data_IF_260483018476
#
_entry.id   IF_260483018476
#
_cell.length_a   1.000
_cell.length_b   1.000
_cell.length_c   1.000
_cell.angle_alpha   90.00
_cell.angle_beta   90.00
_cell.angle_gamma   90.00
#
_symmetry.space_group_name_H-M   'P 1'
#
loop_
_entity.id
_entity.type
_entity.pdbx_description
1 polymer ?
#
# COMPACT_ATOMS: atom_id res chain seq x y z
N UNK A 1 -10.08 -3.58 1.59
CA UNK A 1 -9.84 -3.23 0.50
C UNK A 1 -10.33 -4.01 -0.48
N UNK A 2 -9.98 -5.10 -1.05
CA UNK A 2 -10.63 -5.88 -1.99
C UNK A 2 -11.93 -6.06 -2.41
N UNK A 3 -12.49 -5.96 -1.71
CA UNK A 3 -13.96 -6.33 -1.33
C UNK A 3 -14.75 -4.66 -1.89
N UNK A 4 -13.98 -3.92 -1.25
CA UNK A 4 -14.04 -2.13 -1.62
C UNK A 4 -13.87 -1.92 -3.16
N UNK A 5 -13.09 -2.52 -4.02
CA UNK A 5 -12.64 -2.35 -5.39
C UNK A 5 -13.67 -2.86 -6.03
N UNK A 6 -13.66 -4.53 -5.52
CA UNK A 6 -15.15 -5.17 -6.45
C UNK A 6 -16.16 -4.41 -6.28
N UNK A 7 -16.76 -3.91 -5.32
CA UNK A 7 -17.66 -3.52 -4.94
C UNK A 7 -18.07 -2.08 -5.69
N UNK A 8 -17.31 -1.28 -5.77
CA UNK A 8 -16.89 -0.07 -6.71
C UNK A 8 -17.16 -0.51 -7.86
N UNK A 9 -16.10 -1.51 -8.45
CA UNK A 9 -15.70 -1.60 -9.98
C UNK A 9 -17.61 -2.69 -10.56
N UNK A 10 -18.11 -3.00 -9.49
CA UNK A 10 -19.82 -3.91 -9.75
C UNK A 10 -20.65 -3.13 -9.74
N UNK A 11 -20.48 -1.93 -8.89
CA UNK A 11 -21.53 -0.85 -8.84
C UNK A 11 -21.17 0.14 -10.19
N UNK A 12 -19.68 0.55 -10.63
CA UNK A 12 -20.17 1.65 -11.83
C UNK A 12 -20.58 0.55 -13.14
N UNK A 13 -21.74 0.69 -13.64
CA UNK A 13 -23.34 0.38 -14.64
C UNK A 13 -23.08 -1.38 -14.71
N UNK A 14 -24.22 -1.90 -14.43
CA UNK A 14 -24.48 -3.16 -15.45
C UNK A 14 -24.01 -3.10 -16.96
N UNK A 15 -23.11 -3.28 -17.46
CA UNK A 15 -22.68 -4.62 -18.25
C UNK A 15 -21.51 -4.50 -18.44
N UNK A 16 -20.75 -6.00 -18.37
CA UNK A 16 -19.53 -6.63 -18.64
C UNK A 16 -18.57 -6.10 -18.09
N UNK A 17 -17.80 -6.86 -17.67
CA UNK A 17 -16.87 -6.86 -16.49
C UNK A 17 -15.60 -7.03 -17.75
N UNK A 18 -15.14 -5.62 -18.20
CA UNK A 18 -14.41 -5.88 -19.12
C UNK A 18 -12.33 -6.00 -18.10
N UNK A 19 -11.81 -6.72 -19.21
CA UNK A 19 -10.39 -6.98 -18.65
C UNK A 19 -9.68 -6.04 -18.11
N UNK A 20 -9.97 -4.63 -18.05
CA UNK A 20 -9.03 -3.84 -17.43
C UNK A 20 -9.43 -3.48 -16.23
N UNK A 21 -10.61 -3.68 -15.69
CA UNK A 21 -10.81 -3.57 -14.19
C UNK A 21 -9.94 -4.80 -13.35
N UNK A 22 -10.11 -6.40 -14.25
CA UNK A 22 -9.32 -6.71 -13.55
C UNK A 22 -7.55 -6.53 -13.11
N UNK A 23 -7.07 -5.90 -14.17
CA UNK A 23 -5.56 -5.40 -14.35
C UNK A 23 -5.35 -4.35 -13.06
N UNK A 24 -6.44 -3.24 -12.73
CA UNK A 24 -5.99 -2.51 -11.93
C UNK A 24 -6.53 -3.39 -10.32
N UNK A 25 -6.92 -3.73 -10.32
CA UNK A 25 -6.71 -4.65 -9.05
C UNK A 25 -6.15 -5.62 -8.75
N UNK A 26 -5.07 -5.83 -9.31
CA UNK A 26 -3.93 -6.98 -9.54
C UNK A 26 -3.16 -6.19 -9.33
N UNK A 27 -3.05 -4.84 -10.52
CA UNK A 27 -2.07 -3.77 -10.17
C UNK A 27 -2.02 -2.86 -8.22
N UNK A 28 -2.89 -2.86 -7.63
CA UNK A 28 -3.26 -2.64 -6.42
C UNK A 28 -2.97 -3.35 -5.27
N UNK A 29 -3.61 -4.93 -5.96
CA UNK A 29 -3.24 -6.05 -5.41
C UNK A 29 -1.28 -6.14 -4.74
N UNK A 30 -0.50 -5.99 -5.92
CA UNK A 30 1.11 -6.41 -6.19
C UNK A 30 1.18 -4.56 -5.38
N UNK A 31 0.87 -3.53 -5.57
CA UNK A 31 1.44 -2.27 -4.66
C UNK A 31 1.37 -3.09 -2.89
N UNK A 32 -0.08 -2.83 -2.94
CA UNK A 32 -0.61 -3.59 -1.40
C UNK A 32 0.29 -4.54 -0.96
N UNK A 33 0.44 -5.37 -1.48
CA UNK A 33 1.46 -7.10 -1.62
C UNK A 33 2.92 -6.33 -1.06
N UNK A 34 3.56 -5.83 -1.65
CA UNK A 34 4.51 -4.98 -1.67
C UNK A 34 4.72 -3.93 -0.54
N UNK A 35 4.14 -3.30 -0.22
CA UNK A 35 4.19 -2.71 1.31
C UNK A 35 4.28 -3.68 2.71
N UNK A 36 2.80 -4.44 2.47
CA UNK A 36 3.08 -5.08 3.12
C UNK A 36 4.01 -6.13 4.05
N UNK A 37 4.91 -6.82 2.50
CA UNK A 37 5.76 -7.71 2.82
C UNK A 37 7.48 -6.62 2.97
N UNK A 38 7.72 -5.26 2.89
CA UNK A 38 8.44 -4.39 3.12
C UNK A 38 8.27 -3.91 4.88
N UNK A 39 6.79 -4.21 5.31
CA UNK A 39 6.45 -3.89 6.52
C UNK A 39 6.78 -4.84 7.53
N UNK A 40 6.76 -6.09 7.04
CA UNK A 40 6.87 -7.51 7.88
C UNK A 40 8.59 -7.27 7.53
N UNK A 41 9.09 -7.06 7.00
CA UNK A 41 10.54 -6.95 6.92
C UNK A 41 11.62 -5.80 7.90
N UNK A 42 10.35 -5.02 8.02
CA UNK A 42 11.14 -4.12 8.78
C UNK A 42 10.78 -4.31 10.07
N UNK A 43 9.80 -5.01 10.75
CA UNK A 43 9.41 -5.34 11.69
C UNK A 43 10.12 -6.82 12.04
N UNK A 44 11.06 -7.50 10.66
CA UNK A 44 11.98 -7.88 11.61
C UNK A 44 13.18 -7.49 11.81
N UNK A 45 13.62 -6.65 11.56
CA UNK A 45 14.56 -5.46 11.80
C UNK A 45 14.65 -4.72 12.90
N UNK A 46 13.18 -4.72 13.54
CA UNK A 46 12.93 -3.97 15.10
C UNK A 46 12.96 -5.27 15.67
N UNK A 47 12.71 -6.13 15.38
CA UNK A 47 13.22 -7.62 16.47
C UNK A 47 14.18 -8.39 16.38
N UNK A 48 15.40 -8.03 15.43
CA UNK A 48 16.39 -8.81 15.68
C UNK A 48 16.98 -9.30 17.30
N UNK A 49 16.81 -8.65 18.55
CA UNK A 49 17.64 -9.14 19.53
C UNK A 49 16.89 -9.83 19.99
N UNK A 50 15.33 -9.69 20.36
CA UNK A 50 14.04 -10.63 20.45
C UNK A 50 14.33 -12.19 19.47
N UNK A 51 14.03 -12.03 18.32
CA UNK A 51 14.13 -13.28 17.43
C UNK A 51 15.85 -13.91 17.64
N UNK A 52 17.11 -13.35 17.72
CA UNK A 52 18.54 -13.77 18.78
C UNK A 52 18.49 -14.57 19.61
N UNK A 53 17.13 -13.92 20.89
CA UNK A 53 16.83 -14.53 21.82
C UNK A 53 16.17 -15.49 22.47
N UNK A 54 15.29 -15.83 21.02
CA UNK A 54 14.49 -16.66 20.96
C UNK A 54 14.77 -17.87 19.69
N UNK A 55 16.37 -17.76 19.29
CA UNK A 55 16.33 -18.72 18.33
C UNK A 55 15.81 -18.98 17.16
N UNK A 56 15.23 -17.51 16.56
CA UNK A 56 14.27 -17.26 15.71
C UNK A 56 15.09 -16.95 13.92
N UNK A 57 15.02 -17.60 12.99
CA UNK A 57 15.92 -17.77 11.72
C UNK A 57 14.99 -16.78 10.92
N UNK A 58 15.37 -15.22 11.27
CA UNK A 58 14.56 -14.48 10.13
C UNK A 58 15.96 -13.90 9.39
N UNK A 59 15.54 -13.26 8.24
CA UNK A 59 16.84 -12.46 7.51
C UNK A 59 17.69 -11.49 7.75
N UNK A 60 16.84 -10.28 8.98
CA UNK A 60 18.44 -10.21 9.02
C UNK A 60 19.18 -10.65 10.68
N UNK A 61 18.73 -11.69 11.25
CA UNK A 61 19.77 -12.71 12.56
C UNK A 61 20.30 -13.60 11.27
N UNK A 62 20.44 -14.14 10.31
CA UNK A 62 21.28 -15.33 9.24
C UNK A 62 22.42 -14.57 8.90
N UNK A 63 21.83 -13.45 8.01
CA UNK A 63 22.52 -12.26 6.76
C UNK A 63 22.84 -10.88 7.72
N UNK A 64 22.54 -10.56 8.70
CA UNK A 64 22.37 -9.11 9.52
C UNK A 64 21.86 -7.86 8.63
N UNK A 65 21.65 -7.16 9.47
CA UNK A 65 21.10 -5.75 9.25
C UNK A 65 21.31 -5.11 7.87
N UNK A 66 22.19 -5.49 7.32
CA UNK A 66 22.91 -3.99 5.95
C UNK A 66 22.08 -5.50 4.89
N UNK A 67 21.74 -6.85 4.82
CA UNK A 67 21.44 -7.43 3.80
C UNK A 67 19.82 -7.29 3.51
N UNK A 68 19.54 -7.22 4.72
CA UNK A 68 17.91 -6.46 4.66
C UNK A 68 17.86 -5.51 4.11
N UNK A 69 18.75 -4.51 5.00
CA UNK A 69 18.10 -3.15 4.31
C UNK A 69 18.63 -3.38 2.56
N UNK A 70 19.37 -3.78 1.97
CA UNK A 70 19.18 -3.87 0.88
C UNK A 70 17.90 -4.56 -0.04
N UNK A 71 17.64 -5.44 0.58
CA UNK A 71 16.69 -6.14 0.07
C UNK A 71 15.19 -5.93 0.48
N UNK A 72 15.23 -4.86 1.41
CA UNK A 72 13.60 -4.00 1.62
C UNK A 72 14.50 -2.78 0.55
N UNK A 73 15.23 -2.24 0.14
CA UNK A 73 15.50 -0.91 -1.09
C UNK A 73 15.23 -1.38 -2.37
N UNK A 74 15.54 -2.76 -2.38
CA UNK A 74 14.88 -3.65 -4.20
C UNK A 74 13.44 -4.16 -4.22
N UNK A 75 13.00 -4.10 -2.98
CA UNK A 75 11.51 -4.22 -2.54
C UNK A 75 10.64 -3.13 -3.31
N UNK A 76 11.50 -2.09 -2.54
CA UNK A 76 10.61 -0.61 -2.40
C UNK A 76 10.57 0.09 -3.75
N UNK A 77 12.11 -0.36 -4.61
CA UNK A 77 12.05 0.43 -6.10
C UNK A 77 10.86 -0.72 -6.65
N UNK A 78 11.03 -2.16 -6.54
CA UNK A 78 9.93 -2.53 -6.63
C UNK A 78 8.78 -1.99 -7.53
N UNK A 79 8.06 -1.39 -6.05
CA UNK A 79 6.68 -0.98 -5.99
C UNK A 79 6.72 0.73 -6.61
N UNK A 80 7.72 1.09 -7.58
CA UNK A 80 7.32 1.90 -8.48
C UNK A 80 6.65 1.33 -9.63
N UNK A 81 6.80 -0.14 -10.02
CA UNK A 81 6.51 -0.17 -11.35
C UNK A 81 5.07 -0.56 -11.09
N UNK A 82 4.20 -1.41 -10.24
CA UNK A 82 2.85 -1.14 -10.00
C UNK A 82 2.33 0.52 -10.06
N UNK A 83 2.61 0.90 -9.41
CA UNK A 83 2.41 2.30 -9.04
C UNK A 83 2.35 3.09 -10.50
N UNK A 84 3.58 2.81 -11.46
CA UNK A 84 3.28 3.29 -12.77
C UNK A 84 2.27 2.84 -13.64
N UNK A 85 2.17 1.84 -13.31
CA UNK A 85 0.94 1.61 -14.27
C UNK A 85 -0.69 1.64 -13.66
N UNK A 86 -0.80 2.19 -12.36
CA UNK A 86 -2.24 3.00 -12.05
C UNK A 86 -1.62 4.27 -12.09
N UNK A 87 -0.78 4.71 -12.42
CA UNK A 87 -1.31 6.43 -13.14
C UNK A 87 -1.37 6.01 -14.16
N UNK A 88 -0.50 6.17 -15.12
CA UNK A 88 0.28 6.46 -16.06
C UNK A 88 -1.26 5.16 -17.37
N UNK A 89 -1.07 4.40 -16.90
CA UNK A 89 -1.57 3.20 -17.96
C UNK A 89 -3.16 3.24 -17.41
N UNK A 90 -3.22 3.20 -16.05
CA UNK A 90 -5.46 2.94 -15.56
C UNK A 90 -5.87 4.34 -15.46
N UNK A 91 -5.04 5.27 -15.34
CA UNK A 91 -5.77 6.60 -15.22
C UNK A 91 -6.86 6.42 -14.16
N UNK A 92 -6.29 6.33 -12.27
CA UNK A 92 -7.39 5.82 -11.27
C UNK A 92 -8.07 7.29 -10.62
N UNK A 93 -7.66 8.54 -11.87
CA UNK A 93 -8.47 9.90 -11.23
C UNK A 93 -8.08 10.30 -9.99
N UNK A 94 -8.39 11.01 -8.76
CA UNK A 94 -7.68 11.66 -8.00
C UNK A 94 -7.08 10.79 -7.27
N UNK A 95 -7.05 9.57 -7.58
CA UNK A 95 -6.16 8.60 -6.51
C UNK A 95 -4.83 8.75 -6.64
N UNK A 96 -4.55 9.58 -7.40
CA UNK A 96 -3.14 9.70 -8.21
C UNK A 96 -2.18 10.69 -7.57
N UNK A 97 -3.17 11.42 -6.44
CA UNK A 97 -2.85 12.03 -5.39
C UNK A 97 -1.76 11.44 -4.30
N UNK A 98 -2.83 10.11 -3.92
CA UNK A 98 -2.29 9.45 -3.18
C UNK A 98 -0.84 8.66 -3.62
N UNK A 99 -1.18 8.41 -4.68
CA UNK A 99 -0.04 7.58 -5.14
C UNK A 99 1.63 8.35 -5.48
N UNK A 100 1.48 9.84 -5.85
CA UNK A 100 2.70 10.84 -5.90
C UNK A 100 3.04 11.48 -4.06
N UNK A 101 1.93 11.53 -3.26
CA UNK A 101 2.07 11.45 -2.13
C UNK A 101 2.82 10.00 -1.58
N UNK A 102 2.58 9.13 -1.56
CA UNK A 102 3.36 7.89 -1.21
C UNK A 102 4.66 7.85 -1.93
N UNK A 103 4.79 7.68 -3.12
CA UNK A 103 5.99 8.37 -3.43
C UNK A 103 7.48 8.63 -3.15
N UNK A 104 6.68 10.16 -2.64
CA UNK A 104 7.97 10.81 -2.32
C UNK A 104 7.90 10.33 -0.18
N UNK A 105 6.80 10.08 0.19
CA UNK A 105 6.99 9.17 1.47
C UNK A 105 7.86 7.81 1.56
N UNK A 106 8.06 7.07 0.66
CA UNK A 106 8.72 5.88 0.21
C UNK A 106 10.11 6.49 -0.19
N UNK A 107 10.24 7.41 -1.20
CA UNK A 107 11.82 7.82 -0.96
C UNK A 107 12.56 8.64 0.20
N UNK A 108 11.88 9.19 1.32
CA UNK A 108 11.95 9.42 2.84
C UNK A 108 12.18 8.45 3.40
N UNK A 109 11.17 7.43 3.41
CA UNK A 109 11.47 6.10 3.87
C UNK A 109 12.71 5.61 3.71
N UNK A 110 13.33 4.88 2.32
CA UNK A 110 14.63 5.00 1.99
C UNK A 110 15.65 5.73 2.80
N UNK A 111 15.94 7.10 2.51
CA UNK A 111 16.90 7.77 3.04
C UNK A 111 16.69 7.42 5.14
N UNK A 112 15.87 7.25 5.68
CA UNK A 112 15.89 6.99 6.82
C UNK A 112 15.92 5.47 6.93
N UNK A 113 15.40 4.48 6.10
CA UNK A 113 16.32 3.24 6.67
C UNK A 113 17.37 2.73 6.41
N UNK A 114 17.96 3.93 5.61
CA UNK A 114 19.81 3.44 6.11
C UNK A 114 20.16 4.45 6.66
N UNK A 115 19.67 4.82 7.44
CA UNK A 115 19.89 6.22 8.60
C UNK A 115 19.63 5.39 9.81
N UNK A 116 18.82 4.07 9.81
CA UNK A 116 18.32 3.22 11.42
C UNK A 116 19.10 2.60 11.41
N UNK A 117 19.61 2.78 12.90
CA UNK A 117 20.28 1.49 13.54
C UNK A 117 19.76 1.01 14.67
N UNK A 118 18.65 1.93 14.97
CA UNK A 118 17.71 1.41 16.59
C UNK A 118 16.60 0.83 16.36
N UNK A 119 16.09 0.09 17.29
CA UNK A 119 14.41 -0.43 17.34
C UNK A 119 13.57 0.58 16.85
N UNK A 120 13.89 1.89 17.60
CA UNK A 120 13.23 3.10 17.83
C UNK A 120 12.98 3.38 16.44
N UNK A 121 13.98 3.68 15.85
CA UNK A 121 13.63 3.79 14.52
C UNK A 121 13.17 3.21 13.66
N UNK A 122 13.61 1.78 13.70
CA UNK A 122 13.04 0.80 12.76
C UNK A 122 11.21 0.90 12.97
N UNK A 123 10.75 0.93 14.61
CA UNK A 123 9.43 0.94 14.78
C UNK A 123 8.77 2.47 14.00
N UNK A 124 9.59 3.34 13.89
CA UNK A 124 8.96 4.46 13.17
C UNK A 124 8.72 4.21 11.77
N UNK A 125 9.63 3.37 10.78
CA UNK A 125 9.44 2.79 9.83
C UNK A 125 8.27 1.83 10.08
N UNK A 126 8.01 1.36 10.54
CA UNK A 126 6.89 -0.06 10.47
C UNK A 126 5.52 0.98 10.59
N UNK A 127 5.49 2.21 11.60
CA UNK A 127 4.20 2.60 11.52
C UNK A 127 4.40 3.48 10.24
N UNK A 128 5.37 4.32 10.09
CA UNK A 128 4.69 4.84 8.27
C UNK A 128 4.19 4.33 7.65
N UNK A 129 4.92 3.01 7.40
CA UNK A 129 4.02 2.15 6.36
C UNK A 129 2.82 1.36 6.88
N UNK A 130 2.66 1.35 8.11
CA UNK A 130 1.13 1.13 8.21
C UNK A 130 0.46 2.52 8.36
N UNK A 131 0.29 3.82 8.26
CA UNK A 131 0.15 4.74 8.25
C UNK A 131 -0.32 4.52 6.74
N UNK A 132 0.85 4.68 5.46
CA UNK A 132 0.84 4.43 3.91
C UNK A 132 -0.25 3.39 3.79
N UNK A 133 -0.45 2.44 3.86
CA UNK A 133 -1.64 1.11 3.98
C UNK A 133 -2.80 1.79 4.60
N UNK A 134 -2.66 2.40 5.36
CA UNK A 134 -4.56 2.69 5.99
C UNK A 134 -4.90 3.78 5.01
N UNK A 135 -4.47 4.52 4.80
CA UNK A 135 -4.37 6.03 4.27
C UNK A 135 -4.86 5.05 2.48
N UNK A 136 -4.21 4.51 1.61
CA UNK A 136 -4.50 3.61 0.82
C UNK A 136 -6.33 2.93 0.77
N UNK A 137 -5.91 2.67 1.97
CA UNK A 137 -7.50 1.84 2.03
C UNK A 137 -8.86 2.90 2.12
N UNK A 138 -8.57 4.14 2.98
CA UNK A 138 -9.55 5.50 2.71
C UNK A 138 -9.31 6.11 1.28
N UNK A 139 -8.61 5.87 0.68
CA UNK A 139 -8.30 6.37 -0.75
C UNK A 139 -8.60 5.96 -1.74
N UNK A 140 -9.26 4.55 -1.39
CA UNK A 140 -10.04 3.89 -2.59
C UNK A 140 -11.73 4.86 -2.86
N UNK A 141 -12.02 5.32 -1.61
CA UNK A 141 -13.17 6.15 -2.12
C UNK A 141 -13.16 7.52 -2.52
N UNK A 142 -11.76 7.70 -2.94
CA UNK A 142 -11.45 9.22 -3.99
C UNK A 142 -11.43 8.61 -5.77
N UNK A 143 -11.31 7.19 -5.90
CA UNK A 143 -11.12 6.73 -7.15
C UNK A 143 -12.63 7.44 -8.12
N UNK A 144 -13.76 7.63 -7.38
CA UNK A 144 -14.78 8.22 -7.87
C UNK A 144 -15.79 9.14 -7.16
N UNK A 145 -15.45 10.07 -6.92
CA UNK A 145 -16.10 11.12 -5.82
C UNK A 145 -17.59 11.51 -6.34
N UNK A 146 -17.67 10.87 -7.61
CA UNK A 146 -19.56 11.22 -8.19
C UNK A 146 -20.24 9.75 -7.79
N UNK A 147 -19.50 8.45 -7.41
CA UNK A 147 -19.99 7.50 -7.12
C UNK A 147 -20.67 7.56 -5.57
N UNK A 148 -19.96 8.66 -4.74
CA UNK A 148 -20.46 8.90 -3.59
C UNK A 148 -21.56 9.54 -3.50
N UNK A 149 -21.67 10.68 -4.31
CA UNK A 149 -22.46 11.77 -4.29
C UNK A 149 -23.87 11.22 -4.74
N UNK A 150 -23.97 10.36 -6.07
CA UNK A 150 -25.12 9.43 -6.15
C UNK A 150 -25.41 8.66 -5.50
N UNK A 151 -24.64 8.37 -4.81
CA UNK A 151 -24.86 7.09 -3.99
C UNK A 151 -25.32 7.55 -2.53
N UNK A 152 -25.45 8.80 -1.61
CA UNK A 152 -25.87 9.95 -0.70
C UNK A 152 -27.37 10.02 -1.82
N UNK A 153 -27.73 10.67 -2.58
CA UNK A 153 -28.97 10.70 -3.25
C UNK A 153 -29.47 9.78 -3.42
N UNK A 154 -29.20 8.18 -3.65
CA UNK A 154 -30.08 7.37 -3.54
C UNK A 154 -30.83 7.16 -2.26
N UNK A 155 -29.77 7.42 -1.09
CA UNK A 155 -30.30 6.96 0.38
C UNK A 155 -31.30 8.27 0.44
N UNK A 156 -30.95 8.95 0.58
CA UNK A 156 -31.42 10.55 0.58
C UNK A 156 -33.36 9.79 -0.13
N UNK A 157 -33.57 9.70 -1.41
CA UNK A 157 -34.75 9.14 -2.00
C UNK A 157 -35.54 8.04 -1.08
N UNK A 158 -34.92 7.28 -0.57
CA UNK A 158 -35.62 6.33 0.13
C UNK A 158 -35.57 6.43 1.51
N UNK A 159 -35.37 7.83 2.41
CA UNK A 159 -35.44 8.21 3.17
C UNK A 159 -36.64 9.58 3.31
N UNK A 160 -37.24 9.84 2.07
CA UNK A 160 -38.06 10.55 1.51
C UNK A 160 -39.63 10.08 1.48
N UNK A 161 -39.57 8.98 1.24
CA UNK A 161 -40.49 7.76 1.17
C UNK A 161 -41.03 7.02 2.13
#
# INVERSE_FOLDING_TARGET
FFAVLIYLFKKDRFRHFEIEHVEIIFAHAAFLFLLILIREMIKDLENIKGDLANNYRTIPVIYGESTSKKAITVLTILTIFPVYLLIEIYDVGYMDIYFYAGFIIMGFFLIRLWQSTSKSQFLTLHNLLKFLIVAGVFCIVLIDPAVLIHGRQLVEEQIKL
#
